data_IF_163670910923
#
_entry.id   IF_163670910923
#
_cell.length_a   1.000
_cell.length_b   1.000
_cell.length_c   1.000
_cell.angle_alpha   90.00
_cell.angle_beta   90.00
_cell.angle_gamma   90.00
#
_symmetry.space_group_name_H-M   'P 1'
#
loop_
_entity.id
_entity.type
_entity.pdbx_description
1 polymer ?
#
# COMPACT_ATOMS: atom_id res chain seq x y z
N UNK A 1 -10.75 -3.73 -0.89
CA UNK A 1 -10.16 -4.79 -2.56
C UNK A 1 -9.24 -5.66 -1.72
N UNK A 2 -8.25 -5.67 -0.77
CA UNK A 2 -7.44 -6.16 -0.15
C UNK A 2 -7.81 -7.41 0.51
N UNK A 3 -9.24 -7.07 1.51
CA UNK A 3 -9.92 -8.07 2.06
C UNK A 3 -10.52 -9.13 1.37
N UNK A 4 -10.94 -8.63 0.23
CA UNK A 4 -11.49 -9.44 -0.68
C UNK A 4 -10.62 -10.42 -1.96
N UNK A 5 -9.32 -9.98 -1.44
CA UNK A 5 -8.15 -10.99 -2.42
C UNK A 5 -8.10 -12.02 -1.51
N UNK A 6 -7.57 -11.42 -0.49
CA UNK A 6 -6.73 -12.21 1.03
C UNK A 6 -8.38 -12.94 1.36
N UNK A 7 -9.58 -12.82 1.24
CA UNK A 7 -10.47 -13.86 1.22
C UNK A 7 -10.18 -15.26 0.28
N UNK A 8 -9.59 -15.29 -0.60
CA UNK A 8 -9.38 -15.86 -1.42
C UNK A 8 -8.16 -16.53 -1.63
N UNK A 9 -7.52 -16.13 -0.83
CA UNK A 9 -5.83 -16.48 -0.85
C UNK A 9 -6.10 -18.51 -0.10
N UNK A 10 -4.93 -19.08 -0.63
CA UNK A 10 -4.75 -20.33 -0.21
C UNK A 10 -3.40 -20.26 0.67
N UNK A 11 -3.36 -21.12 1.22
CA UNK A 11 -2.61 -21.72 2.85
C UNK A 11 -1.24 -21.28 2.19
N UNK A 12 -0.70 -21.42 1.34
CA UNK A 12 0.78 -21.53 0.67
C UNK A 12 1.22 -19.98 -0.15
N UNK A 13 -0.24 -19.23 -0.15
CA UNK A 13 0.29 -17.92 -0.98
C UNK A 13 1.03 -17.00 0.39
N UNK A 14 1.78 -16.18 -0.64
CA UNK A 14 2.77 -15.20 0.47
C UNK A 14 1.56 -13.64 0.17
N UNK A 15 1.33 -13.02 1.74
CA UNK A 15 0.79 -11.69 1.66
C UNK A 15 1.72 -10.82 1.94
N UNK A 16 2.03 -9.65 1.54
CA UNK A 16 2.69 -8.77 2.16
C UNK A 16 2.08 -7.36 2.71
N UNK A 17 1.64 -7.43 3.61
CA UNK A 17 1.11 -5.98 4.13
C UNK A 17 1.28 -6.03 5.69
N UNK A 18 0.17 -4.96 6.30
CA UNK A 18 -0.46 -4.82 7.52
C UNK A 18 -1.67 -5.44 7.84
N UNK A 19 -2.37 -5.82 7.12
CA UNK A 19 -3.71 -6.67 7.31
C UNK A 19 -3.16 -8.08 8.52
N UNK A 20 -4.53 -8.21 9.36
CA UNK A 20 -4.39 -9.56 10.32
C UNK A 20 -3.98 -10.32 9.11
N UNK A 21 -4.25 -11.04 8.65
CA UNK A 21 -3.93 -12.21 7.79
C UNK A 21 -2.36 -12.03 6.89
N UNK A 22 -1.67 -11.04 6.80
CA UNK A 22 -0.26 -10.50 6.68
C UNK A 22 0.60 -10.48 7.54
N UNK A 23 0.07 -10.43 8.59
CA UNK A 23 0.46 -10.26 9.69
C UNK A 23 0.57 -11.75 10.56
N UNK A 24 0.16 -12.62 10.64
CA UNK A 24 -0.07 -13.91 10.54
C UNK A 24 1.18 -14.74 9.89
N UNK A 25 1.20 -14.59 8.79
CA UNK A 25 1.86 -15.10 7.74
C UNK A 25 2.84 -14.28 7.68
N UNK A 26 3.50 -13.10 8.71
CA UNK A 26 4.70 -12.54 8.08
C UNK A 26 5.82 -14.06 8.36
N UNK A 27 5.58 -14.38 10.02
CA UNK A 27 6.73 -15.85 10.16
C UNK A 27 7.41 -16.61 9.20
N UNK A 28 6.81 -17.28 8.11
CA UNK A 28 6.58 -17.79 6.90
C UNK A 28 8.01 -17.19 5.85
N UNK A 29 8.07 -15.56 6.13
CA UNK A 29 9.10 -15.05 5.37
C UNK A 29 10.16 -14.87 6.28
N UNK A 30 10.52 -15.48 7.46
CA UNK A 30 11.59 -14.96 8.88
C UNK A 30 13.01 -15.66 8.46
N UNK A 31 13.13 -16.89 7.36
CA UNK A 31 14.01 -17.30 6.63
C UNK A 31 14.52 -16.29 5.74
N UNK A 32 13.75 -16.03 5.04
CA UNK A 32 14.13 -15.05 3.56
C UNK A 32 15.17 -13.87 3.99
N UNK A 33 15.60 -13.28 2.80
CA UNK A 33 16.88 -11.93 2.66
C UNK A 33 15.81 -11.11 1.75
N UNK A 34 14.75 -10.25 2.12
CA UNK A 34 14.52 -9.72 0.93
C UNK A 34 15.57 -8.37 0.66
N UNK A 35 15.34 -7.70 -0.81
CA UNK A 35 15.98 -7.11 -1.14
C UNK A 35 15.76 -6.02 -0.92
N UNK A 36 14.71 -5.44 -0.29
CA UNK A 36 13.84 -4.47 0.55
C UNK A 36 12.97 -4.63 1.81
N UNK A 37 13.09 -3.53 2.05
CA UNK A 37 11.48 -3.28 3.27
C UNK A 37 10.08 -4.04 2.72
N UNK A 38 9.83 -4.93 3.63
CA UNK A 38 8.21 -5.66 3.36
C UNK A 38 6.99 -4.64 3.90
N UNK A 39 6.42 -4.51 3.27
CA UNK A 39 5.34 -3.71 4.09
C UNK A 39 4.24 -3.44 2.95
N UNK A 40 2.82 -2.42 3.23
CA UNK A 40 2.10 -2.38 2.38
C UNK A 40 2.57 -1.72 0.92
N UNK A 41 3.60 -0.78 1.02
CA UNK A 41 3.70 -0.48 -0.53
C UNK A 41 5.33 -1.10 -0.75
N UNK A 42 5.60 -2.24 -0.65
CA UNK A 42 6.57 -2.49 -1.08
C UNK A 42 6.56 -2.78 -2.31
N UNK A 43 7.71 -2.47 -3.63
CA UNK A 43 7.50 -2.48 -4.80
C UNK A 43 8.32 -3.94 -5.09
N UNK A 44 7.96 -4.30 -6.49
CA UNK A 44 8.47 -5.48 -7.23
C UNK A 44 10.23 -6.05 -6.83
N UNK A 45 11.21 -5.02 -6.72
CA UNK A 45 12.30 -5.24 -6.23
C UNK A 45 12.46 -4.82 -5.06
N UNK A 46 11.86 -4.29 -3.84
CA UNK A 46 11.82 -4.65 -2.35
C UNK A 46 11.59 -6.27 -2.02
N UNK A 47 10.30 -6.64 -2.86
CA UNK A 47 10.26 -8.39 -2.82
C UNK A 47 11.22 -9.46 -3.46
N UNK A 48 12.31 -8.89 -3.88
CA UNK A 48 13.35 -9.85 -4.86
C UNK A 48 13.90 -10.28 -3.31
N UNK A 49 14.53 -11.77 -3.31
CA UNK A 49 14.70 -12.60 -2.54
C UNK A 49 13.89 -13.13 -1.17
N UNK A 50 12.62 -13.20 -1.34
CA UNK A 50 11.39 -13.63 -1.20
C UNK A 50 10.67 -14.20 -2.55
N UNK A 51 10.19 -13.98 -3.61
CA UNK A 51 10.00 -14.39 -5.15
C UNK A 51 11.32 -13.81 -5.73
N UNK A 52 11.78 -15.21 -6.32
CA UNK A 52 12.49 -14.50 -7.67
C UNK A 52 11.89 -13.76 -9.10
N UNK A 53 12.43 -12.46 -8.72
CA UNK A 53 11.73 -11.30 -9.72
C UNK A 53 12.02 -11.94 -11.41
N UNK A 54 12.84 -12.57 -11.28
CA UNK A 54 13.17 -13.63 -12.73
C UNK A 54 11.92 -14.13 -13.36
N UNK A 55 11.49 -15.18 -12.41
CA UNK A 55 10.26 -15.93 -12.59
C UNK A 55 8.71 -15.47 -12.52
N UNK A 56 8.88 -14.02 -12.32
CA UNK A 56 7.79 -12.84 -12.34
C UNK A 56 6.76 -12.98 -13.70
N UNK A 57 8.06 -13.17 -14.75
CA UNK A 57 7.47 -13.39 -16.31
C UNK A 57 6.70 -14.67 -16.42
N UNK A 58 6.57 -15.40 -15.61
CA UNK A 58 5.71 -16.69 -15.30
C UNK A 58 4.50 -16.87 -14.93
N UNK A 59 4.07 -15.40 -13.95
CA UNK A 59 2.89 -14.80 -13.39
C UNK A 59 1.95 -14.21 -13.95
N UNK A 60 0.74 -14.00 -13.50
CA UNK A 60 -0.18 -13.37 -14.20
C UNK A 60 -0.11 -11.93 -12.67
N UNK A 61 0.43 -10.40 -13.57
CA UNK A 61 0.82 -9.79 -12.71
C UNK A 61 0.03 -8.64 -12.87
N UNK A 62 -0.84 -8.16 -12.12
CA UNK A 62 -2.24 -6.67 -12.49
C UNK A 62 -1.70 -6.08 -11.25
N UNK A 63 -1.96 -5.26 -11.68
CA UNK A 63 -2.05 -3.43 -10.47
C UNK A 63 -3.58 -2.94 -10.63
N UNK A 64 -3.77 -2.16 -10.03
CA UNK A 64 -5.14 -1.71 -9.84
C UNK A 64 -4.57 -0.68 -9.81
N UNK A 65 -4.89 0.80 -10.40
CA UNK A 65 -4.74 2.26 -10.49
C UNK A 65 -6.12 2.63 -10.61
N UNK A 66 -5.98 3.38 -9.98
CA UNK A 66 -7.02 4.76 -9.97
C UNK A 66 -7.43 6.18 -10.69
N UNK A 67 -7.69 6.66 -10.75
CA UNK A 67 -8.28 7.70 -11.84
C UNK A 67 -7.47 9.08 -10.38
N UNK A 68 -6.23 9.35 -11.13
CA UNK A 68 -5.74 10.80 -10.33
C UNK A 68 -6.47 11.71 -9.32
N UNK A 69 -7.66 12.16 -10.44
CA UNK A 69 -8.38 13.31 -10.01
C UNK A 69 -9.17 12.71 -8.84
N UNK A 70 -9.98 11.30 -8.88
CA UNK A 70 -10.84 10.93 -7.75
C UNK A 70 -9.89 10.48 -6.67
N UNK A 71 -8.92 10.22 -6.85
CA UNK A 71 -7.92 9.55 -5.42
C UNK A 71 -7.55 10.89 -4.78
N UNK A 72 -7.21 11.94 -5.67
CA UNK A 72 -7.14 13.53 -4.59
C UNK A 72 -8.02 13.81 -4.11
N UNK A 73 -9.23 13.66 -4.21
CA UNK A 73 -10.54 14.15 -4.02
C UNK A 73 -10.70 12.94 -2.69
N UNK A 74 -10.43 12.01 -3.17
CA UNK A 74 -10.90 10.75 -2.05
C UNK A 74 -9.38 11.22 -0.25
N UNK A 75 -8.49 11.29 -0.95
CA UNK A 75 -7.41 11.99 -0.32
C UNK A 75 -7.43 13.41 0.58
N UNK A 76 -8.22 13.97 0.02
CA UNK A 76 -8.72 15.17 0.90
C UNK A 76 -9.26 15.04 2.17
N UNK A 77 -10.34 14.08 1.46
CA UNK A 77 -11.48 13.73 2.79
C UNK A 77 -11.06 13.11 4.02
N UNK A 78 -10.22 11.74 3.44
CA UNK A 78 -9.82 11.42 4.34
C UNK A 78 -8.76 11.76 4.88
N UNK A 79 -7.69 12.73 4.99
CA UNK A 79 -7.46 13.50 5.69
C UNK A 79 -7.86 14.40 6.65
N UNK A 80 -8.91 15.20 6.30
CA UNK A 80 -10.16 15.62 7.03
C UNK A 80 -10.47 14.76 8.33
N UNK A 81 -10.64 13.69 8.16
CA UNK A 81 -11.32 12.73 9.31
C UNK A 81 -10.14 11.55 10.39
N UNK A 82 -8.53 12.58 9.53
CA UNK A 82 -7.65 11.97 10.44
C UNK A 82 -7.49 13.06 12.24
N UNK A 83 -6.86 12.83 12.78
CA UNK A 83 -6.43 13.69 14.40
C UNK A 83 -5.27 13.55 14.41
N UNK A 84 -3.83 12.71 13.82
CA UNK A 84 -2.73 12.55 14.46
C UNK A 84 -1.79 13.88 13.89
N UNK A 85 -1.10 14.21 13.95
CA UNK A 85 -0.18 15.45 13.50
C UNK A 85 0.67 15.60 12.50
N UNK A 86 0.32 15.81 11.22
CA UNK A 86 1.14 16.01 9.80
C UNK A 86 0.55 17.21 8.86
N UNK A 87 1.77 17.49 8.03
CA UNK A 87 1.52 18.85 7.39
C UNK A 87 0.34 18.60 6.43
N UNK A 88 0.02 17.32 5.67
CA UNK A 88 -1.05 17.07 4.63
C UNK A 88 -2.49 17.88 5.91
N UNK A 89 -2.70 16.21 7.01
CA UNK A 89 -3.54 16.67 7.48
C UNK A 89 -4.26 18.26 8.00
N UNK A 90 -3.26 18.89 8.52
CA UNK A 90 -3.35 20.52 9.11
C UNK A 90 -3.71 21.14 7.79
N UNK A 91 -3.35 21.14 6.39
CA UNK A 91 -3.66 21.73 5.40
C UNK A 91 -4.87 21.47 4.85
N UNK A 92 -5.26 20.16 4.97
CA UNK A 92 -6.85 19.51 4.80
C UNK A 92 -7.58 20.31 5.57
N UNK A 93 -7.10 20.73 6.40
CA UNK A 93 -8.12 21.32 7.76
C UNK A 93 -8.34 22.27 7.49
N UNK A 94 -7.62 23.17 7.46
CA UNK A 94 -7.43 24.62 7.01
C UNK A 94 -7.86 25.19 5.56
N UNK A 95 -7.74 24.31 5.02
CA UNK A 95 -8.39 24.85 3.18
C UNK A 95 -9.11 23.85 2.74
N UNK A 96 -10.07 24.37 1.68
CA UNK A 96 -11.13 24.27 0.78
C UNK A 96 -10.17 23.01 -0.09
N UNK A 97 -10.71 22.42 -0.93
CA UNK A 97 -10.40 20.94 -1.97
C UNK A 97 -8.60 21.91 -2.79
N UNK A 98 -9.67 23.04 -3.85
CA UNK A 98 -8.29 23.87 -4.29
C UNK A 98 -7.70 24.08 -3.97
N UNK A 99 -7.66 24.89 -2.34
CA UNK A 99 -6.06 25.24 -1.70
C UNK A 99 -5.45 24.61 -1.07
N UNK A 100 -5.71 23.10 -0.58
CA UNK A 100 -5.27 22.24 -0.30
C UNK A 100 -4.64 21.20 -1.27
N UNK A 101 -4.61 21.58 -2.84
CA UNK A 101 -4.00 20.86 -4.04
C UNK A 101 -2.47 21.54 -4.46
N UNK A 102 -2.77 23.16 -3.99
CA UNK A 102 -1.94 23.77 -3.80
C UNK A 102 -0.76 24.30 -3.00
N UNK A 103 -1.21 23.13 -1.68
CA UNK A 103 -0.15 22.88 -0.47
C UNK A 103 1.38 22.35 -1.07
N UNK A 104 2.68 22.97 -0.26
CA UNK A 104 3.60 22.07 -0.60
C UNK A 104 4.04 20.73 -0.38
N UNK A 105 3.24 20.24 0.70
CA UNK A 105 3.20 18.97 1.52
C UNK A 105 2.06 17.60 0.84
N UNK A 106 1.02 18.08 0.33
CA UNK A 106 0.38 17.64 -0.73
C UNK A 106 1.24 17.39 -2.35
#
# INVERSE_FOLDING_TARGET
MTLALEARAKADDIIIGDTPKAKQRRKRLAGLTPAGRLWKHSTLRDIDGIVDVSAIQDYFVFTIVRNPWDRMVSYYHWAREQSFDHPVIRAAAEHEFAGFLHQPDV
#
